data_IF_192723971309
#
_entry.id   IF_192723971309
#
_cell.length_a   1.000
_cell.length_b   1.000
_cell.length_c   1.000
_cell.angle_alpha   90.00
_cell.angle_beta   90.00
_cell.angle_gamma   90.00
#
_symmetry.space_group_name_H-M   'P 1'
#
loop_
_entity.id
_entity.type
_entity.pdbx_description
1 polymer ?
#
# COMPACT_ATOMS: atom_id res chain seq x y z
N UNK A 1 -40.24 43.53 -13.29
CA UNK A 1 -40.42 41.99 -13.74
C UNK A 1 -40.81 41.36 -13.35
N UNK A 2 -42.43 41.01 -14.59
CA UNK A 2 -43.30 40.20 -14.33
C UNK A 2 -42.69 38.82 -14.25
N UNK A 3 -42.43 37.73 -13.65
CA UNK A 3 -41.99 36.42 -13.39
C UNK A 3 -43.27 35.92 -14.43
N UNK A 4 -42.61 35.22 -15.51
CA UNK A 4 -43.72 34.32 -16.56
C UNK A 4 -43.64 32.99 -15.46
N UNK A 5 -45.04 33.05 -14.79
CA UNK A 5 -45.35 31.76 -13.74
C UNK A 5 -45.26 30.58 -15.13
N UNK A 6 -45.85 30.53 -16.62
CA UNK A 6 -45.37 29.69 -17.22
C UNK A 6 -43.98 28.65 -17.26
N UNK A 7 -42.83 29.80 -17.26
CA UNK A 7 -40.95 29.45 -17.33
C UNK A 7 -41.18 28.68 -15.48
N UNK A 8 -41.60 29.28 -14.37
CA UNK A 8 -41.09 28.05 -13.11
C UNK A 8 -42.00 27.14 -13.39
N UNK A 9 -43.54 26.79 -13.81
CA UNK A 9 -44.18 25.52 -13.57
C UNK A 9 -43.47 24.60 -14.71
N UNK A 10 -42.25 24.98 -15.94
CA UNK A 10 -41.75 24.29 -16.84
C UNK A 10 -40.74 23.87 -16.18
N UNK A 11 -40.00 24.96 -15.30
CA UNK A 11 -38.64 24.70 -14.31
C UNK A 11 -38.65 23.48 -13.50
N UNK A 12 -40.15 23.74 -12.63
CA UNK A 12 -40.11 22.48 -11.40
C UNK A 12 -40.29 21.47 -12.40
N UNK A 13 -41.47 21.16 -13.24
CA UNK A 13 -41.37 19.85 -14.23
C UNK A 13 -40.05 19.30 -14.46
N UNK A 14 -38.69 19.63 -14.89
CA UNK A 14 -37.54 19.92 -15.92
C UNK A 14 -37.10 19.17 -14.45
N UNK A 15 -36.56 20.08 -13.19
CA UNK A 15 -36.01 19.28 -12.05
C UNK A 15 -36.57 18.40 -11.40
N UNK A 16 -37.91 18.15 -11.39
CA UNK A 16 -38.33 16.73 -10.64
C UNK A 16 -38.14 15.61 -11.73
N UNK A 17 -37.87 16.30 -12.87
CA UNK A 17 -37.69 14.77 -13.95
C UNK A 17 -35.44 14.56 -13.72
N UNK A 18 -35.24 15.85 -13.55
CA UNK A 18 -33.92 15.69 -13.64
C UNK A 18 -33.75 14.93 -12.05
N UNK A 19 -34.08 15.40 -11.15
CA UNK A 19 -33.69 14.77 -9.70
C UNK A 19 -34.47 13.02 -9.87
N UNK A 20 -35.75 12.55 -10.88
CA UNK A 20 -36.41 11.27 -10.98
C UNK A 20 -35.22 10.07 -12.29
N UNK A 21 -34.39 10.99 -12.62
CA UNK A 21 -32.87 10.10 -13.28
C UNK A 21 -31.86 9.95 -12.25
N UNK A 22 -31.49 11.21 -11.85
CA UNK A 22 -30.44 11.39 -11.03
C UNK A 22 -30.51 10.36 -9.61
N UNK A 23 -31.71 10.41 -8.79
CA UNK A 23 -31.89 9.73 -7.53
C UNK A 23 -31.09 8.43 -7.55
N UNK A 24 -31.69 7.12 -8.64
CA UNK A 24 -31.11 6.00 -8.53
C UNK A 24 -29.55 5.90 -8.90
N UNK A 25 -29.27 6.93 -9.51
CA UNK A 25 -27.88 7.23 -9.80
C UNK A 25 -26.73 7.28 -8.76
N UNK A 26 -27.46 8.78 -8.03
CA UNK A 26 -26.94 8.58 -6.52
C UNK A 26 -26.99 7.49 -5.24
N UNK A 27 -28.06 6.89 -5.21
CA UNK A 27 -28.59 6.32 -4.21
C UNK A 27 -28.87 4.81 -4.17
N UNK A 28 -28.50 4.53 -5.91
CA UNK A 28 -28.92 2.71 -5.76
C UNK A 28 -27.13 1.90 -5.47
N UNK A 29 -25.94 2.83 -5.15
CA UNK A 29 -25.52 3.01 -4.35
C UNK A 29 -24.90 0.71 -4.69
N UNK A 30 -24.07 0.99 -5.25
CA UNK A 30 -23.70 -0.53 -6.70
C UNK A 30 -23.35 -1.47 -5.66
N UNK A 31 -23.34 -2.53 -6.05
CA UNK A 31 -23.07 -3.97 -5.39
C UNK A 31 -21.80 -3.41 -5.28
N UNK A 32 -21.53 -3.80 -3.85
CA UNK A 32 -20.54 -4.25 -2.82
C UNK A 32 -19.82 -5.23 -3.99
N UNK A 33 -18.98 -5.73 -4.61
CA UNK A 33 -18.50 -6.80 -5.14
C UNK A 33 -17.75 -7.36 -3.69
N UNK A 34 -18.08 -8.01 -3.23
CA UNK A 34 -18.04 -9.80 -2.33
C UNK A 34 -16.61 -10.24 -3.04
N UNK A 35 -15.33 -9.31 -2.99
CA UNK A 35 -14.54 -10.27 -3.86
C UNK A 35 -14.50 -11.79 -3.23
N UNK A 36 -14.95 -12.50 -3.75
CA UNK A 36 -14.75 -14.35 -3.32
C UNK A 36 -13.26 -14.42 -3.08
N UNK A 37 -12.83 -14.07 -1.95
CA UNK A 37 -11.47 -14.75 -1.40
C UNK A 37 -11.49 -15.80 -1.65
N UNK A 38 -10.96 -16.67 -2.66
CA UNK A 38 -10.32 -18.08 -2.60
C UNK A 38 -9.18 -18.34 -1.34
N UNK A 39 -10.07 -19.14 -0.32
CA UNK A 39 -8.82 -19.13 0.66
C UNK A 39 -7.98 -19.91 0.73
N UNK A 40 -7.03 -19.03 0.40
CA UNK A 40 -5.26 -19.66 0.22
C UNK A 40 -4.80 -20.01 1.33
N UNK A 41 -5.43 -20.22 2.38
CA UNK A 41 -5.00 -20.70 3.26
C UNK A 41 -4.59 -22.29 3.67
N UNK A 42 -3.11 -22.56 3.58
CA UNK A 42 -3.06 -24.00 3.57
C UNK A 42 -3.57 -24.84 5.33
N UNK A 43 -3.69 -25.96 4.44
CA UNK A 43 -4.10 -26.94 5.85
C UNK A 43 -2.85 -27.06 7.57
N UNK A 44 -3.73 -26.81 8.22
CA UNK A 44 -2.81 -26.79 9.61
C UNK A 44 -1.78 -28.27 9.41
N UNK A 45 -0.62 -27.97 9.78
CA UNK A 45 0.63 -29.16 9.96
C UNK A 45 -0.08 -29.86 11.10
N UNK A 46 0.29 -31.46 10.83
CA UNK A 46 -0.14 -32.03 11.90
C UNK A 46 1.69 -32.33 12.98
N UNK A 47 1.26 -31.71 14.28
CA UNK A 47 2.29 -31.71 15.07
C UNK A 47 2.06 -33.59 15.56
N UNK A 48 2.59 -34.38 15.66
CA UNK A 48 2.82 -35.62 16.49
C UNK A 48 3.52 -35.06 17.89
N UNK A 49 2.62 -35.63 19.04
CA UNK A 49 3.19 -34.93 20.09
C UNK A 49 4.30 -35.92 20.42
N UNK A 50 5.69 -35.57 20.97
CA UNK A 50 6.29 -36.19 21.48
C UNK A 50 6.11 -36.60 23.24
N UNK A 51 6.43 -37.96 23.13
CA UNK A 51 6.23 -38.47 24.52
C UNK A 51 7.07 -37.57 25.36
N UNK A 52 6.43 -37.15 26.67
CA UNK A 52 6.97 -36.11 27.76
C UNK A 52 8.51 -36.97 28.44
N UNK A 53 9.29 -36.67 28.35
CA UNK A 53 10.17 -37.39 28.96
C UNK A 53 10.36 -37.00 30.56
N UNK A 54 10.04 -38.40 31.38
CA UNK A 54 9.99 -38.48 32.59
C UNK A 54 11.52 -38.37 33.46
N UNK A 55 11.89 -36.71 33.91
CA UNK A 55 12.77 -36.68 34.40
C UNK A 55 13.40 -37.32 35.99
N UNK A 56 14.10 -38.73 35.63
CA UNK A 56 14.51 -38.94 36.81
C UNK A 56 15.71 -38.40 37.45
N UNK A 57 15.38 -37.53 38.70
CA UNK A 57 16.14 -37.09 39.55
C UNK A 57 16.97 -37.90 40.16
N UNK A 58 18.55 -37.21 40.01
CA UNK A 58 19.70 -38.05 40.70
C UNK A 58 20.00 -37.35 42.30
N UNK A 59 20.36 -38.21 42.43
CA UNK A 59 20.80 -38.07 44.31
C UNK A 59 22.08 -37.29 44.71
N UNK A 60 22.02 -36.09 44.68
CA UNK A 60 22.78 -35.07 45.19
C UNK A 60 23.92 -35.59 46.44
N UNK A 61 24.80 -35.86 46.26
CA UNK A 61 26.44 -36.02 47.47
C UNK A 61 26.61 -34.66 46.84
N UNK A 62 26.48 -33.94 48.07
CA UNK A 62 26.98 -32.89 48.62
C UNK A 62 28.62 -32.61 48.89
N UNK A 63 29.59 -32.10 47.67
CA UNK A 63 30.81 -31.84 48.40
C UNK A 63 30.82 -30.77 48.07
N UNK A 64 31.45 -29.86 49.08
CA UNK A 64 31.41 -27.66 49.22
C UNK A 64 32.42 -27.49 48.37
N UNK A 65 32.26 -25.61 48.86
CA UNK A 65 33.39 -24.91 48.30
C UNK A 65 33.08 -24.41 47.08
N UNK A 66 32.66 -22.94 47.27
CA UNK A 66 33.95 -21.46 47.35
C UNK A 66 34.08 -21.28 46.11
N UNK A 67 33.97 -20.06 45.45
CA UNK A 67 33.40 -18.46 46.33
C UNK A 67 33.51 -17.78 45.02
N UNK A 68 33.27 -16.48 44.71
CA UNK A 68 33.39 -15.02 44.75
C UNK A 68 33.44 -15.00 42.71
N UNK A 69 32.92 -13.50 41.88
CA UNK A 69 32.67 -12.26 42.33
C UNK A 69 32.17 -11.48 41.03
N UNK A 70 31.58 -10.34 41.24
CA UNK A 70 31.63 -9.38 40.16
C UNK A 70 31.57 -9.64 38.84
N UNK A 71 31.59 -8.45 37.31
CA UNK A 71 31.62 -7.20 37.83
C UNK A 71 30.71 -6.78 36.25
N UNK A 72 29.50 -5.83 36.42
CA UNK A 72 30.00 -4.35 35.64
C UNK A 72 29.82 -4.04 34.44
N UNK A 73 29.67 -2.70 33.76
CA UNK A 73 28.38 -2.12 33.45
C UNK A 73 28.30 -1.63 31.77
N UNK A 74 27.17 -1.20 32.12
CA UNK A 74 26.79 0.08 30.44
C UNK A 74 27.83 0.18 29.26
N UNK A 75 27.53 0.78 28.00
CA UNK A 75 26.22 1.57 27.76
C UNK A 75 26.44 1.56 26.15
N UNK A 76 25.87 1.48 25.31
CA UNK A 76 24.84 2.53 24.85
C UNK A 76 25.49 3.90 24.28
N UNK A 77 25.11 3.70 22.80
CA UNK A 77 24.71 5.02 21.68
C UNK A 77 25.15 5.70 22.11
N UNK A 78 25.49 6.72 21.02
CA UNK A 78 25.36 8.09 21.05
C UNK A 78 25.70 8.28 19.16
N UNK A 79 24.44 9.31 18.15
CA UNK A 79 24.61 9.63 17.16
C UNK A 79 23.78 10.69 17.06
N UNK A 80 24.34 10.91 16.04
CA UNK A 80 23.60 12.02 15.03
C UNK A 80 24.76 13.78 15.04
N UNK A 81 24.43 13.91 13.38
CA UNK A 81 24.44 15.07 12.58
C UNK A 81 24.14 14.99 11.28
N UNK A 82 23.30 15.40 10.99
CA UNK A 82 22.54 17.34 10.48
C UNK A 82 24.14 17.93 9.47
N UNK A 83 23.57 18.24 8.12
CA UNK A 83 22.58 19.23 8.33
C UNK A 83 23.08 19.15 6.49
N UNK A 84 21.83 20.00 5.14
CA UNK A 84 22.62 20.74 4.21
C UNK A 84 22.58 20.61 3.38
N UNK A 85 22.61 20.66 1.73
CA UNK A 85 21.83 22.00 1.26
C UNK A 85 21.85 22.03 -0.21
N UNK A 86 20.91 22.04 -0.58
CA UNK A 86 20.40 22.94 -1.80
C UNK A 86 21.94 22.85 -2.96
N UNK A 87 21.30 22.92 -4.57
CA UNK A 87 20.87 23.41 -5.56
C UNK A 87 21.28 22.95 -7.04
N UNK A 88 20.41 23.61 -7.30
CA UNK A 88 20.35 23.64 -9.01
C UNK A 88 20.54 22.91 -9.99
N UNK A 89 19.56 22.76 -10.60
CA UNK A 89 19.20 22.68 -12.79
C UNK A 89 20.31 21.85 -13.21
N UNK A 90 19.79 21.16 -14.13
CA UNK A 90 20.19 21.11 -15.68
C UNK A 90 18.78 19.87 -16.69
N UNK A 91 18.29 20.66 -17.04
CA UNK A 91 18.01 20.09 -18.50
C UNK A 91 17.52 19.04 -19.51
N UNK A 92 17.02 19.07 -19.73
CA UNK A 92 16.42 17.81 -21.34
C UNK A 92 17.22 16.45 -21.74
N UNK A 93 17.03 15.69 -21.84
CA UNK A 93 16.34 15.06 -23.39
C UNK A 93 15.63 13.80 -23.18
N UNK A 94 14.49 14.02 -23.82
CA UNK A 94 13.62 12.95 -24.29
C UNK A 94 14.45 12.24 -25.49
N UNK A 95 14.83 10.91 -25.21
CA UNK A 95 14.86 9.68 -25.51
C UNK A 95 13.94 8.84 -25.61
N UNK A 96 13.18 8.29 -26.87
CA UNK A 96 13.06 6.82 -26.48
C UNK A 96 13.95 5.71 -26.72
N UNK A 97 14.32 5.04 -25.88
CA UNK A 97 15.45 3.74 -25.57
C UNK A 97 13.86 2.67 -25.73
N UNK A 98 13.45 2.06 -26.20
CA UNK A 98 13.00 0.32 -26.22
C UNK A 98 14.11 -0.48 -25.70
N UNK A 99 13.98 -0.34 -23.83
CA UNK A 99 14.75 -1.34 -23.36
C UNK A 99 14.44 -2.58 -23.62
N UNK A 100 14.99 -3.39 -23.95
CA UNK A 100 15.36 -4.75 -24.50
C UNK A 100 14.39 -5.15 -22.71
N UNK A 101 13.81 -6.19 -22.59
CA UNK A 101 13.16 -6.60 -22.31
C UNK A 101 13.94 -7.63 -21.39
N UNK A 102 15.05 -7.59 -20.79
CA UNK A 102 15.82 -8.59 -19.79
C UNK A 102 14.68 -9.51 -18.77
N UNK A 103 14.30 -10.51 -19.57
CA UNK A 103 13.84 -11.87 -18.60
C UNK A 103 14.63 -12.05 -17.39
N UNK A 104 15.08 -11.15 -16.83
CA UNK A 104 15.38 -11.16 -15.24
C UNK A 104 14.54 -12.46 -14.45
N UNK A 105 14.78 -13.53 -13.66
CA UNK A 105 13.71 -14.46 -13.62
C UNK A 105 12.93 -13.92 -12.35
N UNK A 106 11.58 -14.22 -13.10
CA UNK A 106 10.15 -13.33 -12.03
C UNK A 106 10.61 -13.20 -10.89
N UNK A 107 11.26 -12.22 -10.22
CA UNK A 107 11.12 -11.71 -8.92
C UNK A 107 10.39 -11.74 -8.28
N UNK A 108 9.15 -12.76 -7.47
CA UNK A 108 8.60 -12.55 -6.66
C UNK A 108 8.57 -11.30 -5.70
N UNK A 109 8.42 -10.34 -6.18
CA UNK A 109 8.39 -9.22 -4.70
C UNK A 109 7.38 -8.71 -4.61
N UNK A 110 6.55 -7.74 -3.63
CA UNK A 110 5.56 -7.54 -3.23
C UNK A 110 5.87 -5.65 -3.38
N UNK A 111 4.77 -5.29 -3.84
CA UNK A 111 4.69 -3.72 -4.29
C UNK A 111 3.53 -3.43 -3.33
N UNK A 112 3.69 -1.97 -3.35
CA UNK A 112 2.54 -1.19 -2.56
C UNK A 112 2.14 -0.39 -3.11
N UNK A 113 0.80 -0.34 -3.29
CA UNK A 113 -0.26 0.67 -4.13
C UNK A 113 -0.35 1.66 -2.66
N UNK A 114 0.27 2.98 -3.30
CA UNK A 114 -0.03 4.36 -2.83
C UNK A 114 -1.44 5.08 -3.54
N UNK A 115 -1.93 4.73 -4.48
CA UNK A 115 -3.30 5.42 -4.76
C UNK A 115 -3.38 4.93 -6.30
N UNK A 116 -4.79 5.06 -6.75
CA UNK A 116 -4.94 5.47 -8.29
C UNK A 116 -6.07 7.03 -8.30
N UNK A 117 -5.53 6.97 -9.84
CA UNK A 117 -6.15 8.29 -9.68
C UNK A 117 -6.47 8.38 -11.50
N UNK A 118 -7.72 9.08 -11.64
CA UNK A 118 -8.46 8.68 -13.19
C UNK A 118 -7.65 10.01 -13.89
N UNK A 119 -7.07 10.74 -13.14
CA UNK A 119 -6.03 12.11 -14.09
C UNK A 119 -4.82 11.30 -14.37
N UNK A 120 -3.99 11.52 -15.43
CA UNK A 120 -2.82 10.49 -15.68
C UNK A 120 -1.35 11.20 -15.00
N UNK A 121 -1.87 12.99 -15.26
CA UNK A 121 -0.81 14.06 -14.34
C UNK A 121 -0.73 13.75 -13.31
N UNK A 122 -1.91 13.10 -12.24
CA UNK A 122 -1.66 13.36 -10.97
C UNK A 122 -1.06 11.95 -10.58
N UNK A 123 -0.87 11.21 -11.28
CA UNK A 123 -0.02 9.32 -10.86
C UNK A 123 1.42 10.34 -11.55
N UNK A 124 1.44 10.97 -12.58
CA UNK A 124 2.99 11.23 -12.92
C UNK A 124 3.60 12.21 -11.68
N UNK A 125 2.89 12.66 -11.44
CA UNK A 125 3.29 13.85 -10.22
C UNK A 125 3.67 12.84 -9.12
N UNK A 126 3.06 12.45 -8.41
CA UNK A 126 3.27 11.12 -7.43
C UNK A 126 4.65 10.43 -7.70
N UNK A 127 4.51 10.39 -8.95
CA UNK A 127 5.68 8.95 -9.04
C UNK A 127 6.86 9.79 -9.04
N UNK A 128 7.33 10.92 -9.83
CA UNK A 128 8.29 11.94 -9.62
C UNK A 128 8.37 12.06 -8.56
N UNK A 129 8.08 13.04 -7.27
CA UNK A 129 8.34 12.61 -5.55
C UNK A 129 8.58 11.89 -5.07
N UNK A 130 7.72 10.48 -5.54
CA UNK A 130 8.70 8.82 -5.24
C UNK A 130 10.31 8.57 -5.37
N UNK A 131 10.45 8.83 -6.84
CA UNK A 131 11.62 9.06 -7.60
C UNK A 131 12.78 10.41 -6.96
N UNK A 132 12.18 11.50 -6.60
CA UNK A 132 12.69 12.15 -5.84
C UNK A 132 13.45 11.51 -4.22
N UNK A 133 12.37 10.97 -4.11
CA UNK A 133 13.04 10.46 -2.35
C UNK A 133 13.30 8.96 -2.70
N UNK A 134 14.08 8.51 -3.74
CA UNK A 134 14.76 7.23 -3.96
C UNK A 134 13.71 5.79 -4.36
N UNK A 135 12.54 6.08 -4.19
CA UNK A 135 11.94 4.90 -3.97
C UNK A 135 11.71 4.14 -5.60
N UNK A 136 11.51 3.03 -5.59
CA UNK A 136 11.20 2.52 -6.93
C UNK A 136 9.33 2.90 -7.29
N UNK A 137 9.27 2.97 -7.96
CA UNK A 137 7.98 3.58 -7.71
C UNK A 137 7.83 3.50 -9.71
N UNK A 138 6.26 2.90 -9.97
CA UNK A 138 5.85 2.91 -11.31
C UNK A 138 4.44 2.80 -11.77
N UNK A 139 3.86 3.26 -12.82
CA UNK A 139 2.56 3.35 -12.77
C UNK A 139 1.83 1.83 -13.63
N UNK A 140 0.42 1.57 -13.18
CA UNK A 140 -0.27 0.66 -14.07
C UNK A 140 -1.45 0.77 -14.44
N UNK A 141 -1.88 1.22 -15.58
CA UNK A 141 -3.09 1.36 -16.17
C UNK A 141 -4.07 0.24 -15.66
N UNK A 142 -5.46 0.49 -15.42
CA UNK A 142 -6.61 -0.08 -15.02
C UNK A 142 -7.74 0.38 -15.48
N UNK A 143 -8.46 -0.58 -16.23
CA UNK A 143 -10.22 -0.13 -16.76
C UNK A 143 -11.12 -1.26 -15.54
N UNK A 144 -11.89 0.04 -15.07
CA UNK A 144 -13.32 -0.98 -14.22
C UNK A 144 -14.35 0.02 -14.54
N UNK A 145 -15.32 -0.23 -14.12
CA UNK A 145 -16.66 0.09 -14.35
C UNK A 145 -16.62 1.32 -13.98
N UNK A 146 -15.83 2.02 -13.13
CA UNK A 146 -15.89 3.33 -12.63
C UNK A 146 -15.14 4.17 -14.18
N UNK A 147 -14.36 3.58 -14.86
CA UNK A 147 -13.22 4.60 -16.14
C UNK A 147 -12.10 3.78 -15.82
N UNK A 148 -11.15 4.45 -16.97
CA UNK A 148 -9.63 4.05 -16.60
C UNK A 148 -9.19 5.21 -15.41
N UNK A 149 -8.29 3.96 -14.85
CA UNK A 149 -7.96 4.71 -13.61
C UNK A 149 -6.08 4.09 -13.66
N UNK A 150 -5.32 5.33 -13.51
CA UNK A 150 -3.58 4.91 -13.25
C UNK A 150 -3.62 4.63 -11.68
N UNK A 151 -2.62 3.57 -11.51
CA UNK A 151 -2.64 3.69 -10.13
C UNK A 151 -1.12 3.36 -9.65
N UNK A 152 -0.52 3.90 -8.91
CA UNK A 152 0.71 4.01 -8.56
C UNK A 152 0.75 2.74 -7.21
N UNK A 153 2.96 2.57 -7.65
CA UNK A 153 3.43 1.54 -6.85
C UNK A 153 4.57 1.81 -6.50
N UNK A 154 4.62 1.20 -5.46
CA UNK A 154 6.07 1.56 -4.95
C UNK A 154 6.50 -0.33 -4.45
N UNK A 155 8.00 -0.71 -4.85
CA UNK A 155 8.36 -1.73 -4.86
C UNK A 155 9.48 -2.12 -5.97
N UNK A 156 10.34 -3.14 -5.59
CA UNK A 156 10.90 -4.43 -6.80
C UNK A 156 9.83 -4.44 -7.94
#
# INVERSE_FOLDING_TARGET
>A
MVYNKKQRIVGTIVLMALVGVLFPVIFDGGDTFQAELESRIPPEPQFSLLPEPNPTRPVIIADADTDTDTDTDAGAEEGQSEISENDSQIISQSEEDEADLDLSPMLSGWSIRLGSFAEKQNAINLVERLHESEYKAYTREFNNSAGELVSVFVGP
#
